data_IF_230867107096
#
_entry.id   IF_230867107096
#
_cell.length_a   1.000
_cell.length_b   1.000
_cell.length_c   1.000
_cell.angle_alpha   90.00
_cell.angle_beta   90.00
_cell.angle_gamma   90.00
#
_symmetry.space_group_name_H-M   'P 1'
#
loop_
_entity.id
_entity.type
_entity.pdbx_description
1 polymer ?
#
# COMPACT_ATOMS: atom_id res chain seq x y z
N UNK A 1 73.44 68.73 -22.71
CA UNK A 1 74.53 69.45 -23.26
C UNK A 1 74.24 70.39 -22.13
N UNK A 2 75.02 70.45 -21.00
CA UNK A 2 76.17 70.76 -20.58
C UNK A 2 76.64 69.51 -19.03
N UNK A 3 77.48 68.24 -19.47
CA UNK A 3 78.51 67.45 -18.29
C UNK A 3 78.58 66.47 -19.08
N UNK A 4 79.03 66.43 -20.17
CA UNK A 4 80.03 65.21 -20.91
C UNK A 4 81.12 65.08 -21.62
N UNK A 5 81.99 66.46 -21.02
CA UNK A 5 83.19 66.95 -21.35
C UNK A 5 84.78 66.54 -20.29
N UNK A 6 84.44 66.08 -19.23
CA UNK A 6 84.96 65.64 -18.00
C UNK A 6 85.01 64.20 -17.67
N UNK A 7 84.13 63.10 -18.41
CA UNK A 7 84.49 61.71 -18.09
C UNK A 7 86.03 61.62 -18.78
N UNK A 8 86.81 60.77 -17.66
CA UNK A 8 88.16 60.02 -18.43
C UNK A 8 87.84 59.17 -19.93
N UNK A 9 88.55 59.25 -20.61
CA UNK A 9 88.48 57.75 -22.23
C UNK A 9 88.59 56.84 -21.44
N UNK A 10 87.45 55.87 -20.82
CA UNK A 10 87.14 54.68 -20.18
C UNK A 10 88.07 53.90 -21.99
N UNK A 11 88.71 52.92 -21.10
CA UNK A 11 89.33 51.88 -22.45
C UNK A 11 88.14 51.12 -22.83
N UNK A 12 88.30 50.81 -24.24
CA UNK A 12 87.09 50.25 -24.94
C UNK A 12 86.41 48.66 -24.29
N UNK A 13 87.23 47.94 -23.28
CA UNK A 13 87.19 46.73 -22.80
C UNK A 13 86.34 47.02 -21.44
N UNK A 14 86.57 48.13 -20.63
CA UNK A 14 85.55 48.37 -19.50
C UNK A 14 84.19 49.13 -19.66
N UNK A 15 84.15 49.44 -21.04
CA UNK A 15 82.57 50.06 -21.48
C UNK A 15 82.00 48.91 -21.91
N UNK A 16 82.72 48.21 -22.43
CA UNK A 16 81.88 46.68 -22.98
C UNK A 16 81.21 45.83 -21.77
N UNK A 17 82.31 45.74 -20.50
CA UNK A 17 81.97 45.40 -19.21
C UNK A 17 81.00 45.92 -18.46
N UNK A 18 81.05 47.33 -18.20
CA UNK A 18 79.53 48.15 -17.54
C UNK A 18 78.24 47.80 -19.02
N UNK A 19 78.63 48.35 -20.18
CA UNK A 19 77.26 47.97 -21.01
C UNK A 19 76.99 46.42 -20.89
N UNK A 20 77.46 45.32 -20.79
CA UNK A 20 77.50 43.93 -20.56
C UNK A 20 76.58 43.54 -18.68
N UNK A 21 77.35 44.48 -17.87
CA UNK A 21 76.52 44.51 -16.45
C UNK A 21 75.13 44.90 -16.61
N UNK A 22 74.97 46.29 -17.36
CA UNK A 22 73.76 47.09 -17.34
C UNK A 22 72.67 46.00 -17.82
N UNK A 23 73.23 45.66 -18.58
CA UNK A 23 71.98 44.76 -19.51
C UNK A 23 71.72 43.76 -18.77
N UNK A 24 72.64 42.87 -18.08
CA UNK A 24 72.65 42.39 -17.22
C UNK A 24 71.23 42.50 -16.00
N UNK A 25 72.04 43.33 -15.41
CA UNK A 25 71.12 43.82 -14.03
C UNK A 25 69.81 44.50 -14.48
N UNK A 26 69.63 45.17 -15.45
CA UNK A 26 68.23 45.80 -16.32
C UNK A 26 67.58 44.87 -17.16
N UNK A 27 68.24 44.02 -17.95
CA UNK A 27 67.16 43.26 -19.14
C UNK A 27 66.91 41.99 -18.20
N UNK A 28 67.42 41.19 -17.57
CA UNK A 28 66.95 40.03 -16.68
C UNK A 28 66.42 39.93 -16.04
N UNK A 29 65.93 41.29 -15.13
CA UNK A 29 64.84 41.38 -14.24
C UNK A 29 63.69 41.69 -14.69
N UNK A 30 64.08 42.40 -15.49
CA UNK A 30 63.07 42.78 -16.87
C UNK A 30 62.14 41.96 -17.57
N UNK A 31 62.94 40.93 -17.75
CA UNK A 31 62.55 39.87 -18.86
C UNK A 31 61.76 38.56 -17.71
N UNK A 32 62.47 38.59 -16.64
CA UNK A 32 62.02 37.60 -15.36
C UNK A 32 60.78 37.92 -15.17
N UNK A 33 60.04 39.75 -14.58
CA UNK A 33 58.90 39.78 -13.89
C UNK A 33 58.32 40.06 -15.41
N UNK A 34 58.32 40.38 -16.59
CA UNK A 34 57.17 40.83 -17.73
C UNK A 34 57.12 39.19 -18.43
N UNK A 35 58.25 38.40 -18.47
CA UNK A 35 57.94 37.08 -19.41
C UNK A 35 57.65 35.60 -18.51
N UNK A 36 58.71 35.63 -17.60
CA UNK A 36 59.05 34.47 -17.08
C UNK A 36 57.90 34.11 -16.30
N UNK A 37 57.43 35.13 -15.25
CA UNK A 37 56.80 34.75 -14.01
C UNK A 37 55.61 35.13 -14.35
N UNK A 38 54.90 35.34 -15.50
CA UNK A 38 53.52 35.48 -16.09
C UNK A 38 53.44 33.70 -16.83
N UNK A 39 54.28 33.82 -17.29
CA UNK A 39 54.66 32.25 -17.79
C UNK A 39 54.17 31.19 -17.24
N UNK A 40 55.12 30.98 -15.77
CA UNK A 40 55.35 30.24 -14.87
C UNK A 40 53.80 30.46 -13.82
N UNK A 41 53.33 31.77 -13.62
CA UNK A 41 51.85 31.48 -13.12
C UNK A 41 50.58 31.12 -13.95
N UNK A 42 50.99 31.23 -15.54
CA UNK A 42 50.15 31.01 -16.00
C UNK A 42 49.52 29.55 -16.23
N UNK A 43 51.17 28.52 -16.16
CA UNK A 43 51.33 26.84 -16.82
C UNK A 43 50.73 26.93 -15.11
N UNK A 44 51.04 27.03 -13.59
CA UNK A 44 50.33 26.71 -12.90
C UNK A 44 49.18 26.77 -12.41
N UNK A 45 48.74 28.08 -13.18
CA UNK A 45 46.84 27.93 -13.19
C UNK A 45 46.25 26.91 -14.29
N UNK A 46 46.90 26.69 -15.27
CA UNK A 46 46.00 25.95 -15.97
C UNK A 46 46.22 24.16 -15.22
N UNK A 47 47.48 23.74 -15.10
CA UNK A 47 47.45 22.73 -13.81
C UNK A 47 46.54 22.64 -13.04
N UNK A 48 46.29 23.31 -12.04
CA UNK A 48 45.34 24.01 -10.82
C UNK A 48 43.74 23.92 -11.91
N UNK A 49 43.16 24.15 -12.34
CA UNK A 49 41.93 24.83 -13.36
C UNK A 49 42.05 22.82 -14.07
N UNK A 50 42.99 22.13 -14.77
CA UNK A 50 42.93 20.72 -15.11
C UNK A 50 42.54 19.78 -13.95
N UNK A 51 43.27 19.81 -12.38
CA UNK A 51 42.59 18.94 -11.37
C UNK A 51 41.49 18.94 -10.80
N UNK A 52 41.38 20.53 -11.03
CA UNK A 52 39.91 20.62 -10.47
C UNK A 52 38.61 20.66 -11.79
N UNK A 53 38.76 20.70 -12.69
CA UNK A 53 37.96 20.24 -13.95
C UNK A 53 37.88 18.27 -13.50
N UNK A 54 38.67 17.53 -13.73
CA UNK A 54 39.56 16.45 -13.40
C UNK A 54 38.39 15.71 -11.96
N UNK A 55 38.28 16.83 -10.75
CA UNK A 55 37.97 16.39 -9.96
C UNK A 55 35.82 16.23 -9.94
N UNK A 56 36.18 17.33 -10.06
CA UNK A 56 34.46 18.18 -10.82
C UNK A 56 33.81 16.97 -11.71
N UNK A 57 34.14 16.58 -13.05
CA UNK A 57 33.81 15.27 -13.30
C UNK A 57 33.45 14.14 -12.99
N UNK A 58 35.08 13.78 -11.92
CA UNK A 58 34.72 12.76 -10.92
C UNK A 58 33.34 12.99 -9.73
N UNK A 59 33.22 14.17 -9.39
CA UNK A 59 31.97 14.07 -8.51
C UNK A 59 30.79 13.91 -9.52
N UNK A 60 30.93 14.78 -10.36
CA UNK A 60 29.55 14.75 -11.27
C UNK A 60 29.21 13.14 -11.86
N UNK A 61 30.10 12.17 -12.25
CA UNK A 61 30.02 11.21 -12.68
C UNK A 61 29.25 10.17 -10.96
N UNK A 62 29.82 10.72 -10.10
CA UNK A 62 29.47 9.97 -9.04
C UNK A 62 27.86 10.28 -8.85
N UNK A 63 27.34 11.26 -8.69
CA UNK A 63 26.36 11.81 -8.36
C UNK A 63 25.38 11.09 -9.44
N UNK A 64 25.51 11.26 -10.51
CA UNK A 64 25.15 10.65 -11.46
C UNK A 64 24.30 9.00 -11.54
N UNK A 65 25.45 8.66 -11.36
CA UNK A 65 25.62 6.68 -11.00
C UNK A 65 24.65 6.61 -9.88
N UNK A 66 24.94 7.92 -8.67
CA UNK A 66 24.24 7.68 -7.19
C UNK A 66 22.56 8.07 -7.93
N UNK A 67 22.08 8.84 -8.36
CA UNK A 67 20.69 9.05 -8.89
C UNK A 67 20.22 8.06 -9.70
N UNK A 68 20.53 7.05 -10.63
CA UNK A 68 20.21 6.01 -11.86
C UNK A 68 20.28 5.30 -10.59
N UNK A 69 21.12 5.10 -9.86
CA UNK A 69 20.83 3.75 -8.92
C UNK A 69 19.54 4.11 -8.14
N UNK A 70 19.41 5.18 -7.52
CA UNK A 70 18.19 5.23 -6.37
C UNK A 70 16.78 5.49 -7.72
N UNK A 71 16.89 6.35 -8.44
CA UNK A 71 15.91 5.72 -9.62
C UNK A 71 15.54 4.25 -10.11
N UNK A 72 16.50 3.66 -10.39
CA UNK A 72 16.54 2.08 -10.38
C UNK A 72 15.50 1.32 -8.99
N UNK A 73 16.19 1.91 -7.98
CA UNK A 73 15.52 1.30 -7.05
C UNK A 73 14.42 1.48 -6.00
N UNK A 74 13.97 2.93 -6.75
CA UNK A 74 12.54 3.36 -6.71
C UNK A 74 11.50 2.41 -7.57
N UNK A 75 11.94 2.41 -8.44
CA UNK A 75 11.12 1.67 -9.89
C UNK A 75 11.12 0.65 -9.61
N UNK A 76 11.99 0.05 -9.00
CA UNK A 76 11.77 -1.71 -8.35
C UNK A 76 10.87 -1.72 -7.74
N UNK A 77 10.99 -0.60 -6.28
CA UNK A 77 9.49 -0.80 -5.16
C UNK A 77 8.20 -0.42 -6.16
N UNK A 78 8.39 0.37 -6.66
CA UNK A 78 6.86 0.84 -7.57
C UNK A 78 6.39 -0.81 -7.97
N UNK A 79 7.15 -1.42 -9.05
CA UNK A 79 6.87 -2.29 -10.07
C UNK A 79 6.50 -3.44 -9.34
N UNK A 80 7.49 -4.07 -8.07
CA UNK A 80 7.10 -4.94 -7.07
C UNK A 80 6.41 -5.09 -6.04
N UNK A 81 5.48 -3.54 -6.04
CA UNK A 81 4.72 -3.90 -5.29
C UNK A 81 3.25 -4.56 -5.66
N UNK A 82 2.71 -5.26 -3.94
CA UNK A 82 1.99 -6.28 -4.35
C UNK A 82 0.21 -5.84 -4.87
N UNK A 83 0.16 -4.56 -4.69
CA UNK A 83 -0.71 -4.18 -5.03
C UNK A 83 -0.62 -3.33 -6.54
N UNK A 84 -1.99 -3.60 -7.26
CA UNK A 84 -1.61 -2.66 -8.56
C UNK A 84 -1.88 -1.42 -8.71
N UNK A 85 -0.85 -0.36 -8.84
CA UNK A 85 -0.49 1.19 -8.81
C UNK A 85 -0.69 1.62 -9.97
N UNK A 86 -1.96 2.77 -9.86
CA UNK A 86 -1.97 3.47 -11.47
C UNK A 86 -1.87 4.85 -11.35
N UNK A 87 -1.41 5.86 -11.99
CA UNK A 87 -0.87 7.02 -12.09
C UNK A 87 -2.25 7.55 -13.22
N UNK A 88 -3.14 8.72 -12.54
CA UNK A 88 -4.11 8.42 -13.38
C UNK A 88 -4.30 10.73 -13.78
N UNK A 89 -4.66 10.72 -15.11
CA UNK A 89 -5.10 12.18 -15.26
C UNK A 89 -6.27 12.53 -14.80
N UNK A 90 -6.53 13.64 -13.74
CA UNK A 90 -7.68 13.77 -13.38
C UNK A 90 -8.98 14.66 -13.91
N UNK A 91 -8.24 15.09 -14.86
CA UNK A 91 -9.36 15.74 -16.16
C UNK A 91 -9.58 14.90 -17.48
N UNK A 92 -8.81 13.91 -17.74
CA UNK A 92 -9.18 13.19 -18.72
C UNK A 92 -9.81 11.62 -18.44
N UNK A 93 -9.12 11.39 -16.87
CA UNK A 93 -9.26 9.95 -16.46
C UNK A 93 -8.68 8.71 -17.31
N UNK A 94 -7.25 9.57 -17.81
CA UNK A 94 -6.45 8.35 -18.72
C UNK A 94 -5.51 8.05 -17.25
N UNK A 95 -4.76 6.67 -17.83
CA UNK A 95 -3.76 6.45 -16.96
C UNK A 95 -2.61 6.68 -17.57
N UNK A 96 -1.72 7.56 -17.02
CA UNK A 96 -0.35 8.01 -17.16
C UNK A 96 0.77 7.30 -16.75
N UNK A 97 0.86 6.34 -15.47
CA UNK A 97 1.39 5.70 -15.96
C UNK A 97 0.97 4.49 -15.00
N UNK A 98 1.68 2.60 -14.71
CA UNK A 98 1.29 2.12 -14.05
C UNK A 98 2.05 1.24 -13.57
N UNK A 99 2.52 0.24 -12.66
CA UNK A 99 3.28 -1.04 -12.38
C UNK A 99 3.20 -2.00 -13.20
N UNK A 100 3.89 -2.64 -13.40
CA UNK A 100 4.08 -4.51 -13.63
C UNK A 100 2.90 -5.58 -13.07
N UNK A 101 2.58 -4.95 -11.92
CA UNK A 101 1.41 -5.66 -11.45
C UNK A 101 0.19 -5.42 -11.91
N UNK A 102 0.05 -4.33 -11.97
CA UNK A 102 -1.46 -3.52 -12.67
C UNK A 102 -1.65 -4.18 -14.25
N UNK A 103 -1.06 -4.17 -15.13
CA UNK A 103 -0.61 -4.57 -16.26
C UNK A 103 -0.80 -6.32 -16.58
N UNK A 104 -0.16 -6.48 -15.93
CA UNK A 104 -0.29 -8.26 -15.84
C UNK A 104 -1.46 -8.97 -15.26
N UNK A 105 -2.02 -8.20 -14.27
CA UNK A 105 -3.41 -8.86 -13.47
C UNK A 105 -4.56 -8.40 -14.11
N UNK A 106 -4.15 -7.46 -15.15
CA UNK A 106 -5.15 -6.98 -16.40
C UNK A 106 -5.06 -7.81 -17.64
N UNK A 107 -4.05 -8.56 -17.80
CA UNK A 107 -4.07 -8.54 -19.00
C UNK A 107 -3.44 -7.85 -20.46
N UNK A 108 -3.53 -6.48 -19.88
CA UNK A 108 -2.96 -5.84 -21.07
C UNK A 108 -1.30 -5.72 -21.17
N UNK A 109 -0.96 -5.09 -22.45
CA UNK A 109 0.52 -4.48 -22.35
C UNK A 109 0.54 -3.03 -21.50
N UNK A 110 1.91 -2.35 -21.27
CA UNK A 110 1.90 -1.03 -21.09
C UNK A 110 1.27 -0.12 -21.67
N UNK A 111 1.51 -0.35 -23.01
CA UNK A 111 1.32 0.69 -24.01
C UNK A 111 0.00 0.66 -24.36
N UNK A 112 -0.52 -0.80 -23.72
CA UNK A 112 -2.33 -0.19 -24.26
C UNK A 112 -3.14 -0.04 -23.05
N UNK A 113 -2.55 -0.25 -21.75
CA UNK A 113 -2.79 0.60 -20.54
C UNK A 113 -2.56 1.78 -20.77
N UNK A 114 -1.54 2.58 -21.09
CA UNK A 114 -1.50 4.34 -21.36
C UNK A 114 -2.52 4.44 -22.44
N UNK A 115 -3.45 3.83 -22.65
CA UNK A 115 -4.69 4.19 -23.90
C UNK A 115 -5.62 3.96 -23.42
N UNK A 116 -5.61 3.65 -22.03
CA UNK A 116 -6.46 3.55 -21.65
C UNK A 116 -7.53 4.74 -20.55
N UNK A 117 -9.13 4.40 -20.03
CA UNK A 117 -9.42 5.18 -19.02
C UNK A 117 -9.70 4.60 -17.75
N UNK A 118 -9.88 5.16 -16.76
CA UNK A 118 -10.01 4.51 -15.54
C UNK A 118 -11.92 3.74 -15.73
N UNK A 119 -12.64 3.94 -16.66
CA UNK A 119 -13.58 3.56 -17.22
C UNK A 119 -13.72 2.60 -17.88
N UNK A 120 -12.46 2.82 -18.70
CA UNK A 120 -12.43 1.04 -19.54
C UNK A 120 -12.05 0.11 -18.92
N UNK A 121 -11.65 0.20 -17.00
CA UNK A 121 -11.52 -0.50 -16.43
C UNK A 121 -12.66 -1.11 -15.55
N UNK A 122 -13.45 0.03 -15.36
CA UNK A 122 -14.88 -0.11 -14.42
C UNK A 122 -16.05 0.16 -14.85
N UNK A 123 -16.39 -0.78 -16.33
CA UNK A 123 -17.16 -0.92 -17.20
C UNK A 123 -18.70 -1.17 -16.39
N UNK A 124 -18.77 -1.63 -15.12
CA UNK A 124 -19.86 -2.22 -14.39
C UNK A 124 -20.65 -1.20 -13.45
N UNK A 125 -19.75 0.09 -13.10
CA UNK A 125 -20.08 0.85 -12.22
C UNK A 125 -20.83 2.06 -12.76
N UNK A 126 -21.98 2.75 -11.99
CA UNK A 126 -22.69 3.79 -12.28
C UNK A 126 -22.41 5.25 -12.76
N UNK A 127 -22.51 5.75 -13.62
CA UNK A 127 -21.57 7.16 -13.74
C UNK A 127 -21.95 7.77 -13.05
N UNK A 128 -23.34 7.83 -12.04
CA UNK A 128 -22.88 8.87 -11.14
C UNK A 128 -22.77 8.33 -9.61
N UNK A 129 -22.03 7.04 -9.70
CA UNK A 129 -21.32 6.63 -8.68
C UNK A 129 -19.85 7.39 -8.74
N UNK A 130 -19.24 6.89 -9.78
CA UNK A 130 -18.17 7.90 -10.34
C UNK A 130 -18.12 9.36 -10.26
N UNK A 131 -18.99 9.77 -10.45
CA UNK A 131 -19.02 11.48 -10.32
C UNK A 131 -18.71 11.67 -8.61
N UNK A 132 -19.68 11.08 -7.76
CA UNK A 132 -19.67 11.52 -6.59
C UNK A 132 -18.28 10.70 -6.01
N UNK A 133 -17.45 9.90 -6.43
CA UNK A 133 -16.31 9.51 -5.79
C UNK A 133 -14.72 10.56 -6.66
N UNK A 134 -15.22 10.85 -7.62
CA UNK A 134 -14.35 11.82 -8.56
C UNK A 134 -14.09 13.34 -8.05
N UNK A 135 -15.29 13.78 -7.50
CA UNK A 135 -15.85 15.30 -6.68
C UNK A 135 -15.35 15.01 -5.43
N UNK A 136 -15.33 13.88 -4.25
CA UNK A 136 -14.51 13.97 -3.08
C UNK A 136 -12.90 13.96 -3.44
N UNK A 137 -12.40 13.04 -4.90
CA UNK A 137 -11.49 13.12 -4.73
C UNK A 137 -10.27 14.55 -5.05
N UNK A 138 -11.47 15.24 -5.99
CA UNK A 138 -10.95 16.58 -6.33
C UNK A 138 -10.84 17.34 -5.46
N UNK A 139 -12.05 17.25 -4.05
CA UNK A 139 -11.68 17.68 -2.68
C UNK A 139 -10.51 18.13 -1.88
N UNK A 140 -9.76 17.06 -2.22
CA UNK A 140 -8.74 16.35 -2.16
C UNK A 140 -8.63 15.00 -0.60
N UNK A 141 -9.57 14.95 -0.75
CA UNK A 141 -9.79 13.80 0.42
C UNK A 141 -9.65 12.14 0.09
N UNK A 142 -8.79 11.44 0.40
CA UNK A 142 -8.51 10.15 -0.08
C UNK A 142 -9.29 9.07 0.39
N UNK A 143 -10.15 8.63 -0.86
CA UNK A 143 -10.82 7.59 -0.94
C UNK A 143 -10.82 5.84 -0.85
N UNK A 144 -11.62 5.46 -0.23
CA UNK A 144 -11.54 3.82 -0.24
C UNK A 144 -13.05 3.42 -0.50
N UNK A 145 -12.91 2.26 -1.54
CA UNK A 145 -14.45 1.62 -1.85
C UNK A 145 -13.84 0.46 -2.74
N UNK A 146 -15.01 -0.70 -2.61
CA UNK A 146 -14.71 -1.83 -3.07
C UNK A 146 -15.61 -1.50 -4.88
N UNK A 147 -15.24 -1.91 -5.75
CA UNK A 147 -15.57 -2.60 -7.24
C UNK A 147 -15.13 -3.59 -7.82
N UNK A 148 -15.57 -3.80 -8.92
CA UNK A 148 -15.01 -4.33 -9.60
C UNK A 148 -14.16 -4.26 -11.13
N UNK A 149 -13.31 -4.66 -11.24
CA UNK A 149 -12.69 -4.12 -12.28
C UNK A 149 -12.69 -5.74 -14.01
N UNK A 150 -12.67 -4.99 -14.75
CA UNK A 150 -12.57 -5.87 -15.76
C UNK A 150 -11.70 -5.96 -16.61
N UNK A 151 -10.97 -7.32 -16.90
CA UNK A 151 -9.72 -7.65 -17.65
C UNK A 151 -9.79 -7.56 -18.88
N UNK A 152 -8.70 -7.77 -19.66
CA UNK A 152 -9.03 -7.54 -21.02
C UNK A 152 -9.73 -8.87 -21.77
N UNK A 153 -9.45 -10.09 -21.22
CA UNK A 153 -10.66 -11.18 -21.18
C UNK A 153 -11.92 -10.92 -21.59
N UNK A 154 -12.45 -9.96 -20.52
CA UNK A 154 -13.75 -9.75 -20.36
C UNK A 154 -14.28 -10.19 -18.91
N UNK A 155 -13.27 -11.22 -18.10
CA UNK A 155 -13.44 -11.40 -16.89
C UNK A 155 -13.26 -10.29 -15.41
N UNK A 156 -14.11 -10.77 -14.59
CA UNK A 156 -14.20 -9.30 -13.75
C UNK A 156 -13.70 -9.89 -12.25
N UNK A 157 -13.46 -9.28 -11.46
CA UNK A 157 -12.72 -9.22 -10.16
C UNK A 157 -12.99 -8.48 -9.46
N UNK A 158 -13.70 -8.48 -8.09
CA UNK A 158 -13.78 -7.31 -7.38
C UNK A 158 -12.45 -6.97 -6.63
N UNK A 159 -12.45 -5.39 -6.53
CA UNK A 159 -11.18 -4.90 -6.17
C UNK A 159 -11.62 -3.48 -5.15
N UNK A 160 -10.47 -3.57 -4.08
CA UNK A 160 -10.46 -2.36 -3.02
C UNK A 160 -10.02 -1.10 -3.80
N UNK A 161 -10.13 -0.15 -3.68
CA UNK A 161 -9.53 1.11 -4.34
C UNK A 161 -9.43 2.12 -3.66
N UNK A 162 -8.08 2.32 -3.28
CA UNK A 162 -7.79 3.56 -2.46
C UNK A 162 -6.85 4.56 -3.64
N UNK A 163 -7.89 5.89 -3.12
CA UNK A 163 -7.40 6.66 -4.44
C UNK A 163 -7.01 8.40 -3.88
N UNK A 164 -5.82 8.41 -4.14
CA UNK A 164 -5.28 10.20 -3.31
C UNK A 164 -4.72 11.20 -4.17
N UNK A 165 -4.74 12.23 -4.14
CA UNK A 165 -4.39 13.05 -4.96
C UNK A 165 -3.07 13.75 -4.35
N UNK A 166 -2.14 13.80 -5.60
CA UNK A 166 -1.19 14.05 -5.68
C UNK A 166 -1.05 15.31 -6.31
N UNK A 167 1.23 16.03 -6.01
CA UNK A 167 1.21 16.92 -7.06
C UNK A 167 2.34 16.41 -7.59
N UNK A 168 2.31 15.97 -9.11
CA UNK A 168 3.93 15.60 -9.86
C UNK A 168 4.53 16.32 -10.57
N UNK A 169 5.61 16.89 -10.30
CA UNK A 169 6.05 18.09 -11.51
C UNK A 169 5.58 19.53 -11.20
N UNK A 170 4.56 19.84 -10.44
CA UNK A 170 3.17 21.07 -10.47
C UNK A 170 2.00 20.60 -11.32
N UNK A 171 1.73 19.44 -11.50
CA UNK A 171 0.47 18.75 -12.37
C UNK A 171 -0.36 18.32 -11.16
N UNK A 172 -1.37 17.99 -11.48
CA UNK A 172 -2.17 17.20 -10.12
C UNK A 172 -2.60 16.23 -10.65
N UNK A 173 -2.33 15.22 -10.32
CA UNK A 173 -2.26 13.40 -10.59
C UNK A 173 -3.28 13.17 -9.35
N UNK A 174 -3.77 11.70 -10.13
CA UNK A 174 -4.47 10.44 -9.06
C UNK A 174 -3.70 9.41 -8.83
N UNK A 175 -3.30 9.41 -7.61
CA UNK A 175 -2.63 7.81 -7.60
C UNK A 175 -3.85 6.84 -7.00
N UNK A 176 -4.11 5.65 -7.71
CA UNK A 176 -4.75 4.90 -7.34
C UNK A 176 -4.14 3.77 -7.07
N UNK A 177 -4.51 2.85 -5.48
CA UNK A 177 -3.56 1.47 -5.24
C UNK A 177 -5.03 0.90 -5.59
N UNK A 178 -5.08 -0.23 -5.89
CA UNK A 178 -5.91 -1.53 -6.58
C UNK A 178 -5.62 -3.05 -5.89
N UNK A 179 -6.62 -3.23 -4.99
CA UNK A 179 -5.83 -4.22 -4.40
C UNK A 179 -7.08 -5.36 -4.92
N UNK A 180 -6.72 -6.48 -5.49
CA UNK A 180 -7.29 -7.78 -5.52
C UNK A 180 -8.19 -8.14 -4.26
N UNK A 181 -9.25 -8.38 -4.20
CA UNK A 181 -10.03 -9.03 -2.36
C UNK A 181 -10.81 -10.62 -3.24
N UNK A 182 -10.47 -10.53 -4.29
CA UNK A 182 -10.85 -12.10 -4.68
C UNK A 182 -11.17 -13.40 -3.66
N UNK A 183 -9.76 -13.54 -3.21
CA UNK A 183 -9.61 -14.02 -2.23
C UNK A 183 -10.44 -14.02 -0.92
N UNK A 184 -10.34 -13.10 -0.56
CA UNK A 184 -10.58 -12.82 0.92
C UNK A 184 -12.23 -12.67 0.56
N UNK A 185 -12.97 -12.50 -0.30
CA UNK A 185 -14.45 -12.43 -0.94
C UNK A 185 -14.65 -14.52 -0.58
N UNK A 186 -14.05 -14.84 -1.09
CA UNK A 186 -14.06 -16.95 -0.75
C UNK A 186 -14.18 -17.10 0.84
N UNK A 187 -12.96 -16.65 1.03
CA UNK A 187 -12.98 -17.52 2.14
C UNK A 187 -13.78 -16.74 3.48
N UNK A 188 -14.62 -15.33 3.37
CA UNK A 188 -15.28 -14.91 4.07
C UNK A 188 -16.52 -15.68 3.69
N UNK A 189 -16.97 -16.01 1.94
CA UNK A 189 -18.39 -16.50 1.88
C UNK A 189 -18.47 -18.24 2.19
N UNK A 190 -17.11 -18.83 2.38
CA UNK A 190 -17.12 -19.64 2.46
C UNK A 190 -17.23 -20.55 4.02
N UNK A 191 -16.51 -19.25 4.62
CA UNK A 191 -16.95 -18.95 6.57
C UNK A 191 -18.41 -18.95 6.63
N UNK A 192 -18.87 -18.29 6.29
CA UNK A 192 -20.23 -17.82 5.94
C UNK A 192 -20.97 -18.83 5.87
N UNK A 193 -20.97 -19.74 4.62
CA UNK A 193 -21.70 -21.16 4.27
C UNK A 193 -21.35 -22.02 5.78
N UNK A 194 -20.39 -22.41 5.53
CA UNK A 194 -19.79 -22.97 7.07
C UNK A 194 -20.32 -22.87 8.25
N UNK A 195 -20.43 -21.10 8.71
CA UNK A 195 -21.50 -20.95 10.14
C UNK A 195 -22.90 -21.46 9.72
N UNK A 196 -23.66 -21.50 8.76
CA UNK A 196 -24.32 -21.14 7.96
C UNK A 196 -25.34 -22.76 8.55
N UNK A 197 -24.24 -23.72 7.90
CA UNK A 197 -24.21 -25.21 8.15
C UNK A 197 -23.88 -25.83 9.52
N UNK A 198 -22.97 -25.45 10.05
CA UNK A 198 -22.81 -25.76 11.26
C UNK A 198 -24.07 -25.15 12.55
N UNK A 199 -25.02 -24.04 12.18
CA UNK A 199 -26.24 -23.93 12.25
C UNK A 199 -27.30 -24.68 12.69
N UNK A 200 -27.37 -24.74 10.87
CA UNK A 200 -28.61 -26.02 10.97
C UNK A 200 -28.17 -27.49 11.53
N UNK A 201 -26.95 -28.04 11.75
CA UNK A 201 -26.58 -29.18 12.25
C UNK A 201 -27.06 -28.99 13.99
N UNK A 202 -26.82 -27.68 14.57
CA UNK A 202 -27.14 -27.55 15.81
C UNK A 202 -28.47 -27.83 16.21
N UNK A 203 -29.62 -26.68 15.07
CA UNK A 203 -30.52 -27.10 15.69
C UNK A 203 -31.16 -28.37 15.27
N UNK A 204 -31.10 -29.31 14.32
CA UNK A 204 -31.20 -30.32 14.06
C UNK A 204 -30.99 -31.33 15.60
N UNK A 205 -30.02 -31.29 16.35
CA UNK A 205 -29.75 -32.18 17.01
C UNK A 205 -30.79 -31.75 18.46
N UNK A 206 -30.75 -30.19 18.91
CA UNK A 206 -32.05 -29.88 19.76
C UNK A 206 -33.29 -30.20 19.66
N UNK A 207 -33.47 -31.08 18.65
CA UNK A 207 -35.00 -31.35 18.11
C UNK A 207 -35.04 -32.71 19.01
N UNK A 208 -36.03 -33.45 19.66
CA UNK A 208 -36.31 -34.68 19.71
C UNK A 208 -37.08 -35.18 18.66
N UNK A 209 -36.66 -35.59 17.76
CA UNK A 209 -37.20 -36.65 16.94
C UNK A 209 -37.02 -38.03 16.78
N UNK A 210 -38.56 -38.26 16.56
CA UNK A 210 -38.33 -40.10 16.47
C UNK A 210 -39.41 -40.23 17.84
N UNK A 211 -39.35 -41.56 17.91
CA UNK A 211 -40.55 -42.69 18.74
C UNK A 211 -39.49 -42.58 19.77
N UNK A 212 -39.95 -42.07 20.93
CA UNK A 212 -39.12 -42.05 22.26
C UNK A 212 -39.71 -43.53 22.72
N UNK A 213 -38.99 -44.64 22.82
CA UNK A 213 -39.74 -45.71 23.69
C UNK A 213 -39.12 -45.66 25.40
N UNK A 214 -40.94 -45.71 25.45
CA UNK A 214 -41.48 -45.27 27.57
C UNK A 214 -41.82 -46.73 28.11
N UNK A 215 -41.32 -47.19 28.79
CA UNK A 215 -41.57 -48.01 29.65
C UNK A 215 -43.47 -48.33 30.84
N UNK A 216 -43.88 -48.62 29.37
CA UNK A 216 -46.12 -48.57 29.58
C UNK A 216 -45.97 -48.62 31.12
N UNK A 217 -45.24 -49.03 32.56
CA UNK A 217 -45.95 -49.60 33.67
C UNK A 217 -45.27 -48.32 34.57
N UNK A 218 -44.17 -48.29 34.17
CA UNK A 218 -43.66 -46.93 35.28
C UNK A 218 -43.21 -45.44 34.13
N UNK A 219 -43.36 -45.49 32.96
CA UNK A 219 -43.23 -44.43 32.15
C UNK A 219 -41.92 -43.43 32.45
N UNK A 220 -40.94 -44.58 32.80
CA UNK A 220 -39.65 -44.30 32.52
C UNK A 220 -39.16 -44.21 30.94
N UNK A 221 -38.54 -43.16 30.46
CA UNK A 221 -37.66 -43.10 28.85
C UNK A 221 -36.70 -44.19 29.04
N UNK A 222 -36.24 -44.77 27.72
CA UNK A 222 -34.92 -45.26 27.27
C UNK A 222 -34.33 -44.62 26.50
N UNK A 223 -33.09 -44.51 27.08
CA UNK A 223 -31.92 -43.27 26.42
C UNK A 223 -31.10 -43.88 25.22
N UNK A 224 -30.36 -43.68 24.57
CA UNK A 224 -29.48 -44.11 23.35
C UNK A 224 -29.06 -45.06 23.86
N UNK A 225 -28.14 -45.28 24.84
CA UNK A 225 -27.30 -45.74 25.78
C UNK A 225 -28.33 -47.36 25.80
N UNK A 226 -29.42 -47.31 26.08
CA UNK A 226 -30.63 -48.55 26.61
C UNK A 226 -30.70 -48.79 27.90
N UNK A 227 -30.44 -47.43 28.54
CA UNK A 227 -30.98 -47.22 29.99
C UNK A 227 -32.41 -47.16 30.31
N UNK A 228 -32.63 -46.95 31.51
CA UNK A 228 -33.63 -46.57 31.84
C UNK A 228 -33.70 -45.21 33.06
N UNK A 229 -34.20 -43.87 32.30
CA UNK A 229 -34.19 -42.83 33.12
C UNK A 229 -35.52 -42.21 33.19
N UNK A 230 -35.92 -41.19 34.45
CA UNK A 230 -36.81 -40.20 34.44
C UNK A 230 -37.74 -39.67 33.17
N UNK A 231 -39.00 -39.17 33.30
CA UNK A 231 -38.80 -38.86 31.82
C UNK A 231 -38.52 -37.00 32.24
N UNK A 232 -38.44 -36.63 33.09
CA UNK A 232 -38.12 -35.24 33.20
C UNK A 232 -36.37 -35.58 33.75
N UNK A 233 -35.63 -36.32 33.89
CA UNK A 233 -34.23 -35.75 33.90
C UNK A 233 -33.69 -36.20 32.61
N UNK A 234 -34.64 -36.78 31.48
CA UNK A 234 -34.24 -37.31 30.42
C UNK A 234 -34.44 -36.24 29.08
N UNK A 235 -35.37 -34.86 29.69
CA UNK A 235 -36.01 -34.09 28.99
C UNK A 235 -35.34 -32.83 28.83
N UNK A 236 -34.59 -33.08 30.08
CA UNK A 236 -33.96 -31.91 30.63
C UNK A 236 -32.38 -32.01 30.16
N UNK A 237 -31.67 -32.85 30.04
CA UNK A 237 -30.58 -33.20 29.42
C UNK A 237 -30.71 -33.45 27.97
N UNK A 238 -31.67 -33.27 27.27
CA UNK A 238 -31.79 -33.52 25.45
C UNK A 238 -32.20 -32.61 25.71
N UNK A 239 -33.22 -31.55 26.17
CA UNK A 239 -33.97 -30.33 25.32
C UNK A 239 -33.45 -28.82 26.11
N UNK A 240 -34.00 -27.67 25.91
CA UNK A 240 -33.64 -26.89 26.57
C UNK A 240 -34.97 -26.13 27.48
N UNK A 241 -35.87 -27.76 27.95
CA UNK A 241 -36.94 -27.40 28.45
C UNK A 241 -36.80 -27.29 29.90
N UNK A 242 -37.06 -26.69 30.86
CA UNK A 242 -37.22 -26.01 32.26
C UNK A 242 -38.51 -27.05 32.79
N UNK A 243 -38.50 -27.92 33.92
CA UNK A 243 -39.52 -28.92 34.26
C UNK A 243 -39.76 -28.47 35.48
N UNK A 244 -41.37 -27.86 35.75
CA UNK A 244 -41.87 -27.76 37.06
C UNK A 244 -42.57 -28.28 37.62
N UNK A 245 -43.01 -28.93 38.41
CA UNK A 245 -43.95 -29.68 39.05
C UNK A 245 -45.32 -29.46 39.76
N UNK A 246 -46.26 -29.38 38.92
CA UNK A 246 -47.41 -28.92 39.54
C UNK A 246 -48.63 -30.58 39.44
N UNK A 247 -49.86 -30.76 40.40
CA UNK A 247 -50.28 -31.78 40.10
C UNK A 247 -51.34 -31.37 39.32
N UNK A 248 -52.17 -32.21 38.60
CA UNK A 248 -53.56 -31.92 37.71
C UNK A 248 -54.57 -32.36 38.53
N UNK A 249 -55.58 -31.30 37.51
CA UNK A 249 -57.15 -31.76 38.69
C UNK A 249 -57.43 -32.90 39.31
N UNK A 250 -57.68 -34.04 38.17
CA UNK A 250 -57.79 -35.24 38.26
C UNK A 250 -56.90 -35.87 39.62
N UNK A 251 -55.46 -35.69 39.39
CA UNK A 251 -54.55 -36.11 40.66
C UNK A 251 -55.13 -35.62 42.45
N UNK A 252 -55.32 -33.95 42.13
CA UNK A 252 -55.12 -33.35 42.99
C UNK A 252 -56.70 -33.96 43.75
N UNK A 253 -57.66 -34.43 43.05
CA UNK A 253 -59.48 -34.95 43.77
C UNK A 253 -58.60 -36.19 44.12
N UNK A 254 -57.92 -37.31 43.22
CA UNK A 254 -57.52 -38.61 43.72
C UNK A 254 -56.70 -38.58 45.02
N UNK A 255 -55.65 -37.88 45.19
CA UNK A 255 -54.61 -38.14 46.22
C UNK A 255 -55.46 -36.80 47.42
N UNK A 256 -56.09 -35.34 47.20
CA UNK A 256 -56.17 -34.85 48.34
C UNK A 256 -58.25 -34.53 47.87
N UNK A 257 -58.54 -35.61 48.39
CA UNK A 257 -60.12 -35.48 48.21
C UNK A 257 -60.47 -34.11 48.92
N UNK A 258 -60.28 -34.20 49.80
CA UNK A 258 -60.78 -33.04 51.05
C UNK A 258 -60.28 -31.19 50.57
N UNK A 259 -59.27 -31.56 49.97
CA UNK A 259 -58.85 -30.06 49.45
C UNK A 259 -59.10 -29.52 48.40
N UNK A 260 -59.50 -30.72 47.27
CA UNK A 260 -59.62 -30.25 45.83
C UNK A 260 -60.19 -29.50 45.52
N UNK A 261 -61.81 -29.04 45.98
CA UNK A 261 -62.44 -28.25 45.56
C UNK A 261 -62.48 -26.75 46.28
N UNK A 262 -61.51 -26.92 47.33
CA UNK A 262 -61.49 -24.97 47.66
C UNK A 262 -59.92 -24.91 46.62
N UNK A 263 -59.14 -25.99 46.34
CA UNK A 263 -57.68 -25.59 45.72
C UNK A 263 -58.33 -25.09 44.27
N UNK A 264 -59.40 -26.27 43.71
CA UNK A 264 -59.64 -25.90 42.09
C UNK A 264 -60.44 -24.84 42.02
N UNK A 265 -60.96 -24.38 43.08
CA UNK A 265 -62.09 -23.14 43.15
C UNK A 265 -61.00 -21.81 43.02
N UNK A 266 -60.07 -21.86 43.54
CA UNK A 266 -59.02 -20.55 43.48
C UNK A 266 -58.24 -20.79 42.01
N UNK A 267 -57.89 -21.89 41.18
CA UNK A 267 -57.09 -22.23 40.15
C UNK A 267 -57.59 -21.51 38.97
N UNK A 268 -59.49 -21.43 39.05
CA UNK A 268 -60.44 -21.27 38.11
C UNK A 268 -60.93 -19.69 37.87
N UNK A 269 -59.85 -18.87 38.27
CA UNK A 269 -60.25 -17.68 37.63
C UNK A 269 -59.01 -16.55 37.39
#
# INVERSE_FOLDING_TARGET
>A
MVLLDYMPSIPHYQEAFIDAFVLTMLVFPTLYIFVVKPLTQNISMRERLEKENIRLVADLKKAIAQLQLSEKKLKGYFDHATDSIFIIDPDTDRILDCNIVAYEKLGYSKEEMLQLTVGDLNKKVQLNERKKLFERQISGENICFETCHTRKDGSDFPVEVTSAMLVDEGKKVLQSIVRDISERREREEEREQLIAELKNALDEIKTLRGILPICSFCKKIRNDKGYWEQVEVYISKNSSADISHSICPECLKKEYPEFSQDVLSKIST
#
